data_IF_633083820625
#
_entry.id   IF_633083820625
#
_cell.length_a   1.000
_cell.length_b   1.000
_cell.length_c   1.000
_cell.angle_alpha   90.00
_cell.angle_beta   90.00
_cell.angle_gamma   90.00
#
_symmetry.space_group_name_H-M   'P 1'
#
loop_
_entity.id
_entity.type
_entity.pdbx_description
1 polymer ?
#
# COMPACT_ATOMS: atom_id res chain seq x y z
N UNK A 1 -18.54 7.45 26.38
CA UNK A 1 -18.58 8.59 25.69
C UNK A 1 -17.38 8.63 25.21
N UNK A 2 -17.14 7.86 24.19
CA UNK A 2 -15.66 8.04 23.39
C UNK A 2 -14.93 9.34 23.20
N UNK A 3 -13.57 9.30 23.34
CA UNK A 3 -13.37 10.74 23.50
C UNK A 3 -13.12 11.51 21.78
N UNK A 4 -13.73 12.43 21.90
CA UNK A 4 -14.05 12.66 20.24
C UNK A 4 -12.35 13.09 20.00
N UNK A 5 -12.45 12.86 18.62
CA UNK A 5 -11.27 13.19 18.00
C UNK A 5 -11.63 14.98 18.11
N UNK A 6 -10.72 15.73 18.48
CA UNK A 6 -10.81 17.31 17.94
C UNK A 6 -9.54 17.65 17.05
N UNK A 7 -8.44 17.02 17.08
CA UNK A 7 -7.26 17.51 16.20
C UNK A 7 -6.91 15.97 15.60
N UNK A 8 -6.33 16.49 14.19
CA UNK A 8 -5.83 15.25 13.06
C UNK A 8 -4.39 15.68 13.24
N UNK A 9 -3.76 14.48 13.35
CA UNK A 9 -2.10 14.22 13.41
C UNK A 9 -2.20 12.94 13.31
N UNK A 10 -0.85 12.70 12.73
CA UNK A 10 -0.60 10.84 12.32
C UNK A 10 -1.29 9.89 13.06
N UNK A 11 -1.13 9.95 14.49
CA UNK A 11 -1.54 8.99 15.37
C UNK A 11 -3.28 9.29 15.81
N UNK A 12 -3.83 10.34 15.43
CA UNK A 12 -5.20 10.39 15.27
C UNK A 12 -6.02 10.44 14.21
N UNK A 13 -5.41 10.94 13.27
CA UNK A 13 -5.52 10.52 11.62
C UNK A 13 -6.38 8.68 11.66
N UNK A 14 -5.34 7.26 12.31
CA UNK A 14 -5.86 6.43 11.84
C UNK A 14 -7.29 6.19 13.03
N UNK A 15 -7.11 6.60 14.46
CA UNK A 15 -8.02 6.88 14.91
C UNK A 15 -9.45 7.14 14.34
N UNK A 16 -9.53 8.08 13.82
CA UNK A 16 -10.34 8.75 12.67
C UNK A 16 -10.75 8.25 11.69
N UNK A 17 -10.13 7.36 11.03
CA UNK A 17 -10.22 6.37 9.97
C UNK A 17 -10.70 4.99 10.77
N UNK A 18 -10.33 4.65 11.61
CA UNK A 18 -10.93 3.51 12.26
C UNK A 18 -12.28 3.36 12.95
N UNK A 19 -12.71 5.36 13.26
CA UNK A 19 -13.76 5.48 13.85
C UNK A 19 -15.20 5.07 12.64
N UNK A 20 -14.67 5.70 11.82
CA UNK A 20 -15.67 6.25 9.95
C UNK A 20 -15.43 4.90 10.35
N UNK A 21 -14.67 3.46 9.62
CA UNK A 21 -14.98 2.30 9.54
C UNK A 21 -15.68 1.70 10.85
N UNK A 22 -15.79 1.93 11.62
CA UNK A 22 -16.66 1.65 13.07
C UNK A 22 -18.26 2.00 12.88
N UNK A 23 -18.33 2.92 12.32
CA UNK A 23 -19.80 3.58 12.38
C UNK A 23 -20.73 3.40 10.68
N UNK A 24 -19.47 3.37 9.51
CA UNK A 24 -19.88 2.88 8.08
C UNK A 24 -19.37 1.66 7.64
N UNK A 25 -18.83 1.25 7.84
CA UNK A 25 -18.13 -0.52 7.77
C UNK A 25 -17.72 -0.35 6.31
N UNK A 26 -19.06 -1.32 5.71
CA UNK A 26 -18.03 -1.02 4.16
C UNK A 26 -18.76 -0.29 3.01
N UNK A 27 -19.69 0.25 3.36
CA UNK A 27 -20.25 1.78 3.06
C UNK A 27 -19.47 2.77 2.63
N UNK A 28 -18.97 2.97 1.60
CA UNK A 28 -17.77 3.86 1.31
C UNK A 28 -18.30 5.38 1.01
N UNK A 29 -19.83 5.68 0.52
CA UNK A 29 -20.20 7.56 0.36
C UNK A 29 -20.73 7.65 2.20
N UNK A 30 -21.08 6.56 2.56
CA UNK A 30 -21.24 7.00 4.44
C UNK A 30 -19.77 7.19 5.70
N UNK A 31 -18.97 6.66 4.47
CA UNK A 31 -17.49 6.78 5.39
C UNK A 31 -17.22 8.39 4.87
N UNK A 32 -17.10 8.24 3.76
CA UNK A 32 -16.59 9.90 2.88
C UNK A 32 -17.80 10.49 3.43
N UNK A 33 -19.34 10.86 3.76
CA UNK A 33 -20.19 11.52 4.43
C UNK A 33 -20.01 12.14 6.01
N UNK A 34 -19.13 10.76 6.97
CA UNK A 34 -18.95 10.80 7.89
C UNK A 34 -17.74 11.43 8.39
N UNK A 35 -16.71 11.11 7.74
CA UNK A 35 -15.51 11.81 7.45
C UNK A 35 -15.32 13.34 7.34
N UNK A 36 -16.27 13.74 5.78
CA UNK A 36 -16.83 15.18 6.24
C UNK A 36 -17.13 15.87 6.69
N UNK A 37 -18.43 15.23 7.34
CA UNK A 37 -19.29 15.77 8.26
C UNK A 37 -18.27 16.20 9.60
N UNK A 38 -17.02 15.31 10.26
CA UNK A 38 -16.78 15.46 11.24
C UNK A 38 -15.91 16.55 10.87
N UNK A 39 -14.67 16.67 9.97
CA UNK A 39 -14.07 17.96 9.37
C UNK A 39 -14.52 19.02 9.72
N UNK A 40 -16.26 18.96 8.51
CA UNK A 40 -16.47 20.48 9.23
C UNK A 40 -17.16 20.97 10.46
N UNK A 41 -17.50 19.93 10.91
CA UNK A 41 -17.27 20.61 12.60
C UNK A 41 -15.93 20.93 13.34
N UNK A 42 -14.78 20.74 12.87
CA UNK A 42 -13.19 21.39 13.27
C UNK A 42 -13.15 22.95 12.17
N UNK A 43 -11.89 23.25 13.59
CA UNK A 43 -11.43 24.00 12.78
C UNK A 43 -10.28 23.92 11.08
N UNK A 44 -10.53 24.35 10.11
CA UNK A 44 -9.85 25.27 8.94
C UNK A 44 -8.76 23.74 8.58
N UNK A 45 -7.49 24.18 9.01
CA UNK A 45 -6.26 23.49 10.11
C UNK A 45 -6.40 22.16 9.96
N UNK A 46 -7.57 21.84 10.54
CA UNK A 46 -7.90 19.76 10.89
C UNK A 46 -8.04 19.58 9.70
N UNK A 47 -8.63 20.11 8.63
CA UNK A 47 -9.07 19.52 6.95
C UNK A 47 -7.92 19.64 6.18
N UNK A 48 -7.27 20.69 6.58
CA UNK A 48 -5.94 21.08 6.06
C UNK A 48 -5.08 19.89 5.99
N UNK A 49 -4.84 19.49 7.55
CA UNK A 49 -4.06 18.49 8.23
C UNK A 49 -4.47 17.53 7.75
N UNK A 50 -5.69 16.69 7.79
CA UNK A 50 -6.00 15.25 7.64
C UNK A 50 -5.70 15.19 5.90
N UNK A 51 -6.19 16.55 4.60
CA UNK A 51 -5.44 16.17 3.94
C UNK A 51 -3.80 15.94 3.23
N UNK A 52 -2.97 16.67 4.17
CA UNK A 52 -1.60 16.54 4.02
C UNK A 52 -1.30 15.37 4.91
N UNK A 53 -1.66 14.11 5.66
CA UNK A 53 -1.69 13.41 6.20
C UNK A 53 -2.07 12.11 5.39
N UNK A 54 -3.05 12.11 4.72
CA UNK A 54 -3.97 11.00 3.76
C UNK A 54 -2.72 11.18 2.67
N UNK A 55 -2.52 12.26 1.80
CA UNK A 55 -1.28 12.48 0.88
C UNK A 55 -0.13 11.87 0.90
N UNK A 56 0.39 12.35 2.27
CA UNK A 56 1.78 11.36 2.76
C UNK A 56 1.75 10.17 2.72
N UNK A 57 0.40 9.17 3.37
CA UNK A 57 0.61 7.55 3.45
C UNK A 57 0.24 7.24 1.87
N UNK A 58 -0.68 7.89 1.12
CA UNK A 58 -0.60 7.70 -0.65
C UNK A 58 0.41 7.17 -1.21
N UNK A 59 1.44 8.45 -0.34
CA UNK A 59 2.83 8.69 -1.41
C UNK A 59 3.72 7.66 -0.58
N UNK A 60 3.58 7.37 0.64
CA UNK A 60 4.43 6.27 1.26
C UNK A 60 4.17 4.85 0.60
N UNK A 61 2.68 4.83 0.46
CA UNK A 61 2.48 3.92 -0.75
C UNK A 61 2.72 3.67 -1.74
N UNK A 62 2.89 4.92 -2.36
CA UNK A 62 3.53 4.71 -4.32
C UNK A 62 4.80 3.84 -4.35
N UNK A 63 4.64 2.48 -4.52
CA UNK A 63 5.81 1.17 -3.91
C UNK A 63 5.32 0.19 -5.52
N UNK A 64 6.31 -0.43 -6.42
CA UNK A 64 6.09 -1.02 -7.18
C UNK A 64 5.61 -2.43 -6.39
N UNK A 65 6.10 -2.81 -5.67
CA UNK A 65 5.35 -3.97 -5.10
C UNK A 65 3.93 -3.98 -4.22
N UNK A 66 3.95 -2.80 -4.33
CA UNK A 66 2.37 -2.55 -3.85
C UNK A 66 1.43 -2.47 -5.57
N UNK A 67 2.11 -1.61 -6.72
CA UNK A 67 1.43 -1.33 -7.47
C UNK A 67 1.55 -3.00 -7.96
N UNK A 68 2.36 -4.05 -7.95
CA UNK A 68 2.27 -5.21 -8.34
C UNK A 68 0.72 -6.03 -7.72
N UNK A 69 0.61 -5.97 -6.59
CA UNK A 69 0.18 -6.64 -5.43
C UNK A 69 -1.60 -6.07 -6.02
N UNK A 70 -1.66 -4.73 -5.92
CA UNK A 70 -3.05 -4.17 -6.93
C UNK A 70 -2.90 -4.68 -7.94
N UNK A 71 -2.44 -4.83 -9.16
CA UNK A 71 -2.46 -5.00 -10.37
C UNK A 71 -2.84 -6.87 -10.54
N UNK A 72 -2.54 -7.83 -9.46
CA UNK A 72 -3.03 -9.30 -9.50
C UNK A 72 -4.40 -9.23 -8.25
N UNK A 73 -4.69 -8.21 -7.82
CA UNK A 73 -6.03 -7.71 -7.05
C UNK A 73 -7.04 -7.42 -7.66
N UNK A 74 -7.19 -6.94 -8.81
CA UNK A 74 -7.75 -6.33 -9.64
C UNK A 74 -8.39 -7.06 -11.09
N UNK A 75 -9.04 -7.04 -11.31
CA UNK A 75 -9.64 -7.37 -13.00
C UNK A 75 -9.43 -6.86 -13.92
N UNK A 76 -8.82 -6.44 -14.89
CA UNK A 76 -8.44 -5.35 -15.83
C UNK A 76 -7.28 -4.76 -16.12
N UNK A 77 -7.15 -4.02 -16.77
CA UNK A 77 -6.17 -2.56 -17.23
C UNK A 77 -6.09 -1.70 -16.04
N UNK A 78 -4.59 -1.72 -15.41
CA UNK A 78 -3.97 -0.86 -14.13
C UNK A 78 -3.56 0.47 -14.41
N UNK A 79 -3.70 1.40 -14.58
CA UNK A 79 -3.29 2.97 -14.31
C UNK A 79 -3.03 3.55 -13.21
N UNK A 80 -1.94 4.52 -13.51
CA UNK A 80 -1.63 5.55 -12.23
C UNK A 80 -2.57 6.06 -11.55
N UNK A 81 -3.81 6.54 -11.90
CA UNK A 81 -5.02 6.69 -11.66
C UNK A 81 -6.06 5.72 -10.26
N UNK A 82 -5.81 4.94 -10.96
CA UNK A 82 -6.10 3.50 -10.29
C UNK A 82 -5.70 2.86 -9.14
N UNK A 83 -4.19 3.23 -9.10
CA UNK A 83 -2.95 3.27 -8.05
C UNK A 83 -3.54 4.31 -7.24
N UNK A 84 -3.52 5.26 -7.26
CA UNK A 84 -3.93 6.44 -6.51
C UNK A 84 -5.04 6.15 -5.46
N UNK A 85 -6.69 5.28 -6.15
CA UNK A 85 -7.50 5.56 -5.79
C UNK A 85 -7.43 4.02 -4.82
N UNK A 86 -6.43 2.64 -5.12
CA UNK A 86 -6.30 1.65 -4.24
C UNK A 86 -5.49 2.10 -3.26
N UNK A 87 -4.20 3.50 -3.01
CA UNK A 87 -3.88 3.47 -2.12
C UNK A 87 -4.98 4.42 -0.46
N UNK A 88 -5.59 4.49 -1.41
CA UNK A 88 -6.65 5.44 -0.70
C UNK A 88 -7.41 4.28 0.07
N UNK A 89 -8.16 3.21 -0.94
CA UNK A 89 -8.69 1.93 0.03
C UNK A 89 -7.88 1.23 0.80
N UNK A 90 -6.07 1.49 0.58
CA UNK A 90 -5.71 0.45 1.32
C UNK A 90 -5.76 1.18 2.86
N UNK A 91 -5.69 2.72 2.62
CA UNK A 91 -5.68 3.41 3.67
C UNK A 91 -6.90 3.22 4.95
N UNK A 92 -8.43 2.69 4.09
CA UNK A 92 -9.31 2.32 4.77
C UNK A 92 -9.42 1.31 5.46
N UNK A 93 -8.40 0.27 5.08
CA UNK A 93 -8.43 -1.03 5.82
C UNK A 93 -8.18 -0.84 7.18
N UNK A 94 -7.15 0.28 7.10
CA UNK A 94 -6.86 0.35 9.08
C UNK A 94 -5.65 0.48 9.05
N UNK A 95 -4.89 0.81 9.87
CA UNK A 95 -3.59 1.01 10.32
C UNK A 95 -2.81 -0.27 10.31
N UNK A 96 -2.91 -1.11 10.94
CA UNK A 96 -2.48 -2.27 10.61
C UNK A 96 -2.38 -3.29 9.55
N UNK A 97 -3.42 -3.09 8.68
CA UNK A 97 -3.65 -3.58 7.23
C UNK A 97 -2.38 -2.63 6.34
N UNK A 98 -2.87 -1.54 6.49
CA UNK A 98 -1.60 -0.80 5.87
C UNK A 98 -0.03 -1.08 5.83
N UNK A 99 0.17 -1.36 7.83
CA UNK A 99 1.76 -1.57 7.46
C UNK A 99 1.86 -2.72 7.28
N UNK A 100 1.23 -3.88 7.33
CA UNK A 100 1.98 -5.28 6.96
C UNK A 100 1.66 -5.36 5.70
N UNK A 101 0.93 -4.83 4.63
CA UNK A 101 0.78 -4.68 2.98
C UNK A 101 2.08 -4.22 3.05
N UNK A 102 2.61 -3.17 3.12
CA UNK A 102 4.00 -2.11 2.85
C UNK A 102 5.16 -3.14 3.42
N UNK A 103 5.21 -4.13 4.60
CA UNK A 103 6.11 -5.01 5.23
C UNK A 103 6.18 -6.31 4.35
N UNK A 104 4.97 -6.67 4.08
CA UNK A 104 4.42 -7.89 3.12
C UNK A 104 3.67 -7.69 2.05
N UNK A 105 3.80 -7.31 0.46
CA UNK A 105 2.28 -6.92 0.09
C UNK A 105 1.82 -8.03 -0.40
N UNK A 106 2.21 -9.59 0.10
CA UNK A 106 1.72 -11.03 -0.07
C UNK A 106 0.79 -11.02 1.35
N UNK A 107 0.71 -10.27 2.09
CA UNK A 107 -0.19 -10.04 3.58
C UNK A 107 -1.47 -9.35 2.46
N UNK A 108 -1.66 -8.44 1.50
CA UNK A 108 -3.09 -8.40 0.88
C UNK A 108 -3.94 -9.55 0.38
N UNK A 109 -3.66 -10.64 0.09
CA UNK A 109 -4.07 -12.13 -0.12
C UNK A 109 -5.28 -12.36 0.55
N UNK A 110 -5.15 -12.02 2.19
CA UNK A 110 -5.81 -12.51 2.95
C UNK A 110 -6.71 -11.07 3.46
N UNK A 111 -7.00 -9.82 2.86
CA UNK A 111 -7.56 -9.03 2.96
C UNK A 111 -9.04 -8.91 2.24
N UNK A 112 -9.91 -8.98 2.82
CA UNK A 112 -11.68 -8.49 2.29
C UNK A 112 -11.53 -7.03 1.25
N UNK A 113 -11.93 -7.84 0.11
CA UNK A 113 -12.26 -7.27 -0.73
C UNK A 113 -13.53 -6.69 -0.75
N UNK A 114 -13.63 -5.30 -1.17
CA UNK A 114 -14.57 -4.50 -1.64
C UNK A 114 -14.76 -3.09 -1.81
N UNK A 115 -15.43 -2.88 -3.18
CA UNK A 115 -15.29 -1.29 -4.03
C UNK A 115 -14.31 -1.35 -4.95
N UNK A 116 -14.23 -2.67 -5.39
CA UNK A 116 -13.11 -2.78 -6.18
C UNK A 116 -11.81 -2.62 -5.84
N UNK A 117 -11.24 -2.35 -4.64
CA UNK A 117 -10.20 -2.24 -4.02
C UNK A 117 -10.17 -0.93 -4.36
N UNK A 118 -10.73 0.01 -4.54
CA UNK A 118 -11.01 1.19 -4.90
C UNK A 118 -11.68 2.46 -4.10
N UNK A 119 -11.09 3.57 -3.72
CA UNK A 119 -11.72 4.65 -2.65
C UNK A 119 -11.29 6.17 -3.37
N UNK A 120 -11.73 6.65 -4.52
CA UNK A 120 -11.24 7.80 -5.46
C UNK A 120 -11.62 9.13 -4.29
N UNK A 121 -12.68 9.48 -4.27
CA UNK A 121 -13.33 10.21 -3.31
C UNK A 121 -13.02 10.19 -1.79
N UNK A 122 -12.36 9.54 -1.22
CA UNK A 122 -11.54 9.52 -0.18
C UNK A 122 -10.04 10.33 0.24
N UNK A 123 -9.50 10.47 -1.25
CA UNK A 123 -8.37 11.27 -1.54
C UNK A 123 -8.65 13.18 -1.33
N UNK A 124 -10.27 13.44 -1.79
CA UNK A 124 -10.61 14.24 -1.62
C UNK A 124 -11.17 15.09 -0.38
N UNK A 125 -11.71 14.39 0.66
CA UNK A 125 -12.22 14.51 1.75
C UNK A 125 -11.65 15.69 2.16
N UNK A 126 -10.48 15.64 2.54
CA UNK A 126 -9.83 16.77 3.77
C UNK A 126 -9.92 18.07 2.67
N UNK A 127 -9.59 17.79 1.63
CA UNK A 127 -9.95 19.34 0.19
C UNK A 127 -10.68 20.04 0.10
N UNK A 128 -12.20 19.04 -0.10
CA UNK A 128 -13.49 19.50 0.21
C UNK A 128 -13.69 19.90 1.87
N UNK A 129 -13.88 19.72 2.94
CA UNK A 129 -14.01 20.13 3.87
C UNK A 129 -13.53 21.61 4.05
N UNK A 130 -12.22 21.37 3.79
CA UNK A 130 -11.26 22.43 3.70
C UNK A 130 -11.45 23.89 2.94
N UNK A 131 -12.26 23.56 1.61
CA UNK A 131 -12.99 24.65 0.85
C UNK A 131 -14.09 24.44 0.81
N UNK A 132 -15.06 24.42 1.47
CA UNK A 132 -15.87 24.19 2.38
C UNK A 132 -16.11 25.59 3.66
N UNK A 133 -15.08 25.18 4.23
CA UNK A 133 -14.90 25.97 5.58
C UNK A 133 -14.23 27.25 5.04
N UNK A 134 -13.41 27.24 4.01
CA UNK A 134 -12.89 28.77 4.14
C UNK A 134 -12.93 29.20 2.72
N UNK A 135 -12.98 28.61 1.21
CA UNK A 135 -13.64 29.07 0.21
C UNK A 135 -12.24 28.69 -0.85
N UNK A 136 -11.34 28.19 -0.13
CA UNK A 136 -10.11 27.44 -1.11
C UNK A 136 -9.96 26.13 -0.74
N UNK A 137 -8.99 25.84 -1.84
CA UNK A 137 -8.98 24.36 -2.17
C UNK A 137 -7.27 24.73 -1.57
N UNK A 138 -7.53 22.85 -0.08
CA UNK A 138 -6.34 22.40 -0.02
C UNK A 138 -4.67 22.37 -0.79
N UNK A 139 -5.07 21.88 -2.05
CA UNK A 139 -4.16 21.89 -3.05
C UNK A 139 -3.29 22.89 -3.03
N UNK A 140 -3.53 24.09 -3.24
CA UNK A 140 -3.05 25.76 -3.33
C UNK A 140 -1.85 25.51 -2.07
N UNK A 141 -2.81 25.27 -0.68
CA UNK A 141 -2.67 25.48 0.39
C UNK A 141 -0.91 25.07 0.91
N UNK A 142 -1.56 23.34 1.13
CA UNK A 142 -0.44 22.20 1.25
C UNK A 142 0.49 22.79 0.06
N UNK A 143 1.73 22.94 1.10
CA UNK A 143 2.82 23.42 0.48
C UNK A 143 4.07 21.91 0.52
N UNK A 144 4.96 22.41 -0.52
CA UNK A 144 5.75 21.32 -0.83
C UNK A 144 6.52 20.70 0.48
N UNK A 145 7.11 21.66 1.47
CA UNK A 145 7.29 21.46 2.74
C UNK A 145 6.82 20.88 3.45
N UNK A 146 5.19 20.96 3.96
CA UNK A 146 4.33 19.99 4.32
C UNK A 146 4.22 18.75 3.95
N UNK A 147 4.41 18.77 2.28
CA UNK A 147 4.15 16.91 2.29
C UNK A 147 5.48 16.20 2.49
N UNK A 148 6.60 17.32 2.47
CA UNK A 148 7.83 16.30 2.51
C UNK A 148 8.22 16.12 4.24
N UNK A 149 7.51 17.01 4.96
CA UNK A 149 7.86 16.78 6.20
C UNK A 149 7.12 15.47 7.17
N UNK A 150 5.83 15.48 6.20
CA UNK A 150 4.68 14.77 7.31
C UNK A 150 4.87 13.46 6.19
N UNK A 151 5.31 13.43 5.15
CA UNK A 151 6.54 11.99 4.12
C UNK A 151 7.30 11.07 5.24
N UNK A 152 8.38 11.99 5.61
CA UNK A 152 9.66 11.65 6.53
C UNK A 152 9.26 11.32 7.46
N UNK A 153 7.93 11.71 8.43
CA UNK A 153 7.55 11.44 9.54
C UNK A 153 6.71 9.71 9.65
N UNK A 154 5.57 9.85 8.14
CA UNK A 154 4.92 8.79 8.08
C UNK A 154 6.56 7.70 7.59
N UNK A 155 7.18 7.54 6.56
CA UNK A 155 7.61 6.90 6.18
C UNK A 155 8.94 6.36 7.20
N UNK A 156 9.26 7.13 8.30
CA UNK A 156 10.13 6.54 9.39
C UNK A 156 9.87 5.81 10.42
N UNK A 157 8.44 5.56 10.87
CA UNK A 157 7.70 3.91 11.21
C UNK A 157 7.78 3.03 10.19
N UNK A 158 7.59 3.20 8.70
CA UNK A 158 6.79 1.71 7.99
C UNK A 158 8.64 1.32 7.52
N UNK A 159 8.33 -0.14 8.10
CA UNK A 159 9.52 -1.31 7.16
C UNK A 159 9.18 -1.58 6.05
N UNK A 160 9.60 -1.59 5.29
CA UNK A 160 9.13 -1.83 3.85
C UNK A 160 9.71 -3.02 3.39
N UNK A 161 9.04 -4.07 2.61
CA UNK A 161 9.46 -5.09 2.21
C UNK A 161 11.07 -4.91 1.23
N UNK A 162 11.76 -5.39 1.14
CA UNK A 162 13.26 -5.53 0.75
C UNK A 162 12.62 -5.27 -0.95
N UNK A 163 11.77 -6.52 -1.53
CA UNK A 163 11.55 -6.39 -2.73
C UNK A 163 10.53 -5.18 -3.36
N UNK A 164 9.59 -4.60 -2.36
CA UNK A 164 9.30 -3.41 -2.84
C UNK A 164 9.21 -2.50 -3.89
N UNK A 165 10.59 -1.88 -3.83
CA UNK A 165 11.30 -0.91 -4.56
C UNK A 165 11.53 -1.53 -5.67
N UNK A 166 11.04 -2.76 -6.11
CA UNK A 166 11.44 -3.35 -8.06
C UNK A 166 10.17 -3.49 -8.85
N UNK A 167 10.69 -3.18 -10.03
CA UNK A 167 9.01 -3.42 -10.91
C UNK A 167 9.57 -5.15 -10.47
N UNK A 168 8.73 -5.86 -10.72
CA UNK A 168 8.71 -7.40 -10.76
C UNK A 168 7.87 -8.30 -11.70
N UNK A 169 8.64 -8.92 -12.66
CA UNK A 169 7.34 -9.60 -14.12
C UNK A 169 6.69 -10.32 -12.76
N UNK A 170 5.73 -11.13 -13.78
CA UNK A 170 4.37 -11.79 -12.92
C UNK A 170 5.38 -13.14 -12.68
N UNK A 171 6.34 -13.86 -13.34
CA UNK A 171 7.04 -14.91 -13.02
C UNK A 171 7.82 -15.10 -12.03
N UNK A 172 8.16 -13.41 -11.48
CA UNK A 172 9.12 -13.18 -10.43
C UNK A 172 8.14 -13.19 -9.07
N UNK A 173 7.15 -12.53 -9.06
CA UNK A 173 5.82 -12.36 -8.35
C UNK A 173 5.69 -13.60 -7.63
N UNK A 174 5.30 -14.73 -8.40
CA UNK A 174 5.25 -16.05 -7.37
C UNK A 174 5.87 -16.38 -6.39
N UNK A 175 7.68 -16.20 -6.63
CA UNK A 175 8.32 -16.15 -5.61
C UNK A 175 8.41 -15.38 -3.71
N UNK A 176 8.54 -14.23 -5.24
CA UNK A 176 8.22 -13.04 -3.97
C UNK A 176 7.07 -12.48 -3.33
N UNK A 177 5.82 -12.59 -3.70
CA UNK A 177 4.51 -12.74 -3.44
C UNK A 177 3.40 -13.78 -3.81
N UNK A 178 3.62 -15.21 -2.94
CA UNK A 178 3.47 -16.76 -3.34
C UNK A 178 1.78 -16.80 -3.28
N UNK A 179 1.49 -16.03 -2.39
CA UNK A 179 -0.29 -16.20 -1.80
C UNK A 179 -1.05 -15.34 -3.39
N UNK A 180 -0.51 -13.51 -3.54
CA UNK A 180 -1.45 -13.67 -5.01
C UNK A 180 -1.06 -13.93 -6.17
N UNK A 181 0.90 -14.11 -6.21
CA UNK A 181 0.77 -14.99 -7.65
C UNK A 181 0.43 -16.33 -8.02
N UNK A 182 0.20 -16.84 -6.81
CA UNK A 182 -0.58 -18.47 -6.77
C UNK A 182 -2.04 -17.66 -7.44
N UNK A 183 -2.77 -17.13 -6.72
CA UNK A 183 -3.99 -17.09 -6.54
C UNK A 183 -4.14 -16.08 -8.09
N UNK A 184 -3.88 -15.39 -8.49
CA UNK A 184 -3.66 -14.63 -9.86
C UNK A 184 -3.30 -16.01 -11.47
N UNK A 185 -2.09 -16.75 -10.97
CA UNK A 185 -1.73 -17.79 -11.83
C UNK A 185 -2.68 -19.08 -11.77
N UNK A 186 -3.57 -19.32 -10.93
CA UNK A 186 -4.63 -20.17 -10.90
C UNK A 186 -6.37 -19.47 -11.37
N UNK A 187 -6.03 -18.36 -11.52
CA UNK A 187 -7.58 -17.34 -12.23
C UNK A 187 -6.97 -17.53 -13.81
N UNK A 188 -5.60 -17.25 -14.31
CA UNK A 188 -5.21 -16.78 -15.47
C UNK A 188 -4.98 -17.52 -16.55
N UNK A 189 -4.13 -18.91 -15.64
CA UNK A 189 -3.64 -19.85 -15.83
C UNK A 189 -1.97 -19.89 -16.31
N UNK A 190 -1.01 -20.64 -16.30
CA UNK A 190 0.11 -20.44 -16.47
C UNK A 190 0.78 -19.52 -17.36
N UNK A 191 0.12 -19.38 -18.75
CA UNK A 191 0.32 -18.42 -19.77
C UNK A 191 -0.06 -17.15 -20.18
N UNK A 192 -0.39 -16.31 -18.54
CA UNK A 192 0.35 -15.14 -18.05
C UNK A 192 1.35 -14.49 -18.38
N UNK A 193 2.51 -15.43 -18.15
CA UNK A 193 3.87 -15.10 -18.41
C UNK A 193 4.42 -14.64 -19.63
N UNK A 194 3.80 -15.34 -20.36
CA UNK A 194 3.62 -14.99 -21.94
C UNK A 194 3.06 -14.08 -22.39
N UNK A 195 2.41 -13.00 -21.84
CA UNK A 195 1.90 -11.89 -22.06
C UNK A 195 2.25 -10.55 -22.31
N UNK A 196 4.05 -10.64 -22.46
CA UNK A 196 4.84 -9.34 -22.45
C UNK A 196 5.24 -9.05 -21.17
N UNK A 197 6.05 -7.99 -21.24
CA UNK A 197 6.45 -7.43 -19.55
C UNK A 197 5.25 -6.56 -18.76
N UNK A 198 4.89 -7.09 -17.60
CA UNK A 198 4.31 -5.89 -17.30
C UNK A 198 4.22 -4.29 -16.96
N UNK A 199 5.83 -3.90 -17.60
CA UNK A 199 6.37 -2.80 -17.41
C UNK A 199 6.74 -2.20 -18.67
N UNK A 200 6.51 -1.44 -19.09
CA UNK A 200 6.61 -0.39 -20.33
C UNK A 200 8.83 -0.59 -20.57
N UNK A 201 9.38 -1.63 -20.89
CA UNK A 201 10.55 -1.89 -20.79
C UNK A 201 11.00 -0.88 -22.23
N UNK A 202 10.26 -0.16 -23.27
CA UNK A 202 10.67 0.09 -24.17
C UNK A 202 11.53 1.46 -23.76
N UNK A 203 11.06 1.82 -22.21
CA UNK A 203 11.67 3.04 -21.36
C UNK A 203 13.26 2.57 -20.78
N UNK A 204 14.08 2.68 -21.45
CA UNK A 204 15.71 2.06 -20.55
C UNK A 204 16.00 1.83 -19.31
N UNK A 205 15.95 3.31 -18.51
CA UNK A 205 15.77 3.05 -17.29
C UNK A 205 14.13 1.77 -16.47
N UNK A 206 13.35 2.03 -17.35
CA UNK A 206 12.65 1.08 -16.78
C UNK A 206 13.05 -0.23 -16.55
N UNK A 207 13.74 -0.82 -18.04
CA UNK A 207 14.26 -2.03 -18.21
C UNK A 207 15.13 -2.30 -17.24
N UNK A 208 16.05 -1.24 -16.58
CA UNK A 208 17.44 -0.87 -15.85
C UNK A 208 16.66 -2.33 -14.92
N UNK A 209 15.69 -1.27 -14.18
CA UNK A 209 15.09 -1.26 -12.63
C UNK A 209 14.11 -2.76 -13.04
N UNK A 210 13.62 -3.19 -13.75
CA UNK A 210 13.45 -4.98 -13.89
C UNK A 210 14.50 -5.60 -14.14
N UNK A 211 15.76 -5.24 -14.47
CA UNK A 211 16.28 -6.36 -14.88
C UNK A 211 17.24 -6.57 -13.36
N UNK A 212 17.25 -5.17 -12.78
CA UNK A 212 17.95 -5.33 -11.36
C UNK A 212 16.91 -5.84 -10.46
N UNK A 213 15.62 -5.65 -10.56
CA UNK A 213 14.56 -6.49 -9.68
C UNK A 213 14.81 -8.09 -10.02
N UNK A 214 14.97 -8.77 -11.40
CA UNK A 214 15.27 -10.14 -11.74
C UNK A 214 16.66 -10.62 -10.85
N UNK A 215 17.70 -9.66 -10.97
CA UNK A 215 18.67 -10.21 -9.99
C UNK A 215 18.50 -9.82 -8.15
N UNK A 216 18.01 -9.25 -7.92
CA UNK A 216 17.49 -9.45 -6.27
C UNK A 216 16.91 -10.79 -6.14
N UNK A 217 15.96 -11.07 -7.30
CA UNK A 217 14.81 -12.17 -7.11
C UNK A 217 15.81 -13.32 -7.04
N UNK A 218 16.78 -13.83 -7.92
CA UNK A 218 17.60 -14.61 -7.95
C UNK A 218 18.16 -14.76 -6.87
N UNK A 219 19.23 -13.49 -6.23
CA UNK A 219 19.98 -13.43 -4.98
C UNK A 219 18.85 -13.67 -3.43
N UNK A 220 17.44 -13.84 -3.75
CA UNK A 220 16.73 -14.09 -2.71
C UNK A 220 16.30 -15.66 -3.04
N UNK A 221 16.21 -16.30 -4.08
CA UNK A 221 16.35 -17.88 -4.32
C UNK A 221 17.30 -18.43 -3.89
N UNK A 222 18.67 -18.14 -4.03
CA UNK A 222 19.51 -18.61 -4.02
C UNK A 222 19.97 -18.51 -2.18
N UNK A 223 19.88 -17.64 -1.61
CA UNK A 223 19.80 -17.79 -0.08
C UNK A 223 18.81 -18.25 0.53
N UNK A 224 17.31 -18.67 0.28
CA UNK A 224 16.79 -19.66 0.51
C UNK A 224 16.85 -20.73 0.59
N UNK A 225 17.58 -21.54 -0.57
CA UNK A 225 18.01 -22.85 -1.16
C UNK A 225 18.98 -23.16 0.38
N UNK A 226 19.61 -22.01 0.52
CA UNK A 226 21.15 -22.45 1.21
C UNK A 226 20.38 -22.71 2.49
N UNK A 227 19.26 -21.85 3.19
CA UNK A 227 18.78 -21.68 4.38
C UNK A 227 18.15 -23.19 4.72
N UNK A 228 17.57 -23.88 3.56
CA UNK A 228 16.56 -24.69 3.54
C UNK A 228 17.04 -26.05 3.45
N UNK A 229 18.60 -26.11 2.82
CA UNK A 229 20.16 -26.99 2.65
C UNK A 229 20.81 -27.22 4.64
N UNK A 230 20.60 -26.25 4.74
CA UNK A 230 21.50 -26.27 6.26
C UNK A 230 20.74 -26.34 7.26
N UNK A 231 19.16 -26.14 7.24
CA UNK A 231 18.18 -26.72 8.16
C UNK A 231 17.71 -28.45 8.08
N UNK A 232 18.34 -28.95 6.67
CA UNK A 232 18.46 -30.48 6.49
C UNK A 232 19.37 -31.32 6.88
N UNK A 233 20.81 -30.58 7.33
CA UNK A 233 21.86 -31.10 7.69
C UNK A 233 21.80 -30.85 9.54
N UNK A 234 20.52 -31.63 10.27
CA UNK A 234 20.87 -31.66 12.07
C UNK A 234 22.05 -32.91 12.04
N UNK A 235 23.07 -32.60 12.50
CA UNK A 235 23.72 -33.68 13.32
C UNK A 235 24.23 -34.50 12.77
N UNK A 236 25.50 -34.76 11.91
CA UNK A 236 26.24 -35.92 11.83
C UNK A 236 27.31 -36.04 12.34
N UNK A 237 27.51 -35.35 13.78
CA UNK A 237 28.74 -35.30 15.22
C UNK A 237 28.54 -35.81 16.17
N UNK A 238 28.14 -37.44 16.40
CA UNK A 238 28.58 -37.94 17.49
C UNK A 238 28.63 -39.26 17.27
N UNK A 239 29.61 -39.67 16.77
CA UNK A 239 30.89 -40.76 16.76
C UNK A 239 31.32 -39.88 17.06
N UNK A 240 32.57 -40.50 17.89
CA UNK A 240 33.01 -41.57 18.78
C UNK A 240 33.83 -41.00 19.92
N UNK A 241 33.35 -42.19 21.51
CA UNK A 241 34.48 -42.15 22.22
C UNK A 241 34.24 -43.34 23.02
N UNK A 242 35.00 -44.09 23.16
CA UNK A 242 35.41 -45.02 23.82
C UNK A 242 34.89 -45.38 25.58
#
# INVERSE_FOLDING_TARGET
MGNDITEINKDTFWKFIEEAKGQCGKDMDAMFSWLNGRLLGMHPEQALKFHTIIHGYQEAAYKYGLWIAASLMKEDGYSDDRFVDFRAWLIVQGKAVYMAALENPDSLAEVEQYGDCEFEILTYVGSYAYTELTGRTAYRVCTAEMREQVLAEISGEIKYHPMIEYPLEIQDVVDVYPKLGNRFVKRYGIQCFLNGSMWNTSLPGMKELVEKGADEVHKLRMKQEKSKMNKKQPGSQRRSNN
#
